data_IF_681401496889
#
_entry.id   IF_681401496889
#
_cell.length_a   1.000
_cell.length_b   1.000
_cell.length_c   1.000
_cell.angle_alpha   90.00
_cell.angle_beta   90.00
_cell.angle_gamma   90.00
#
_symmetry.space_group_name_H-M   'P 1'
#
loop_
_entity.id
_entity.type
_entity.pdbx_description
1 polymer ?
#
# COMPACT_ATOMS: atom_id res chain seq x y z
N UNK A 1 7.37 13.73 -19.48
CA UNK A 1 7.28 13.79 -17.99
C UNK A 1 6.18 13.42 -17.18
N UNK A 2 5.42 14.44 -17.60
CA UNK A 2 3.94 13.45 -16.76
C UNK A 2 3.63 12.74 -16.88
N UNK A 3 3.52 11.74 -18.12
CA UNK A 3 2.42 10.66 -18.39
C UNK A 3 3.64 9.45 -18.14
N UNK A 4 5.00 9.76 -17.73
CA UNK A 4 5.52 8.78 -17.29
C UNK A 4 4.98 8.39 -15.32
N UNK A 5 5.22 9.64 -15.22
CA UNK A 5 4.99 9.88 -13.34
C UNK A 5 3.15 9.05 -13.12
N UNK A 6 2.47 9.71 -14.76
CA UNK A 6 1.04 9.22 -14.24
C UNK A 6 1.39 7.60 -14.29
N UNK A 7 1.71 6.94 -15.48
CA UNK A 7 2.37 5.04 -15.57
C UNK A 7 2.54 4.73 -14.17
N UNK A 8 3.87 5.30 -13.48
CA UNK A 8 4.31 4.76 -12.24
C UNK A 8 3.21 4.86 -10.97
N UNK A 9 2.90 5.91 -11.40
CA UNK A 9 1.96 6.06 -10.32
C UNK A 9 0.84 5.29 -10.00
N UNK A 10 -0.04 4.87 -11.30
CA UNK A 10 -1.50 4.20 -11.61
C UNK A 10 -0.55 2.66 -11.27
N UNK A 11 0.57 1.77 -11.50
CA UNK A 11 1.27 0.90 -11.15
C UNK A 11 1.34 0.93 -9.39
N UNK A 12 1.89 1.73 -9.04
CA UNK A 12 2.01 1.49 -7.43
C UNK A 12 0.25 1.75 -6.66
N UNK A 13 -0.53 2.33 -7.33
CA UNK A 13 -1.56 2.44 -7.02
C UNK A 13 -2.27 1.16 -7.11
N UNK A 14 -2.21 0.43 -8.19
CA UNK A 14 -2.83 -0.94 -8.14
C UNK A 14 -2.27 -1.84 -7.46
N UNK A 15 -1.07 -1.65 -7.40
CA UNK A 15 -0.15 -2.87 -6.78
C UNK A 15 -0.45 -2.81 -5.20
N UNK A 16 -0.46 -1.67 -4.52
CA UNK A 16 -1.08 -1.52 -3.39
C UNK A 16 -2.45 -1.74 -2.75
N UNK A 17 -3.38 -1.94 -4.13
CA UNK A 17 -4.78 -2.29 -3.65
C UNK A 17 -4.73 -3.60 -4.01
N UNK A 18 -3.89 -4.73 -4.49
CA UNK A 18 -4.01 -5.13 -4.80
C UNK A 18 -3.24 -6.06 -3.84
N UNK A 19 -2.31 -6.08 -2.76
CA UNK A 19 -1.54 -6.21 -1.35
C UNK A 19 -2.68 -6.02 -0.57
N UNK A 20 -3.46 -5.05 -0.47
CA UNK A 20 -4.51 -4.46 0.33
C UNK A 20 -5.60 -5.43 0.17
N UNK A 21 -5.96 -5.99 -1.19
CA UNK A 21 -7.20 -7.31 -1.05
C UNK A 21 -6.67 -8.89 -0.83
N UNK A 22 -5.37 -8.78 -1.19
CA UNK A 22 -5.18 -9.98 -0.29
C UNK A 22 -4.61 -10.52 0.86
N UNK A 23 -4.74 -8.98 1.43
CA UNK A 23 -4.40 -9.31 2.79
C UNK A 23 -5.66 -9.43 3.75
N UNK A 24 -6.89 -8.73 2.94
CA UNK A 24 -8.23 -8.65 3.51
C UNK A 24 -8.55 -10.03 3.36
N UNK A 25 -8.34 -10.64 2.40
CA UNK A 25 -8.74 -12.50 1.74
C UNK A 25 -8.33 -13.24 3.24
N UNK A 26 -7.10 -13.22 3.57
CA UNK A 26 -6.04 -13.99 4.42
C UNK A 26 -7.08 -13.66 5.78
N UNK A 27 -7.09 -12.31 6.07
CA UNK A 27 -7.94 -11.84 7.10
C UNK A 27 -9.51 -12.23 7.48
N UNK A 28 -10.40 -12.48 6.21
CA UNK A 28 -11.36 -12.98 6.36
C UNK A 28 -11.46 -14.97 6.43
N UNK A 29 -10.68 -15.13 6.20
CA UNK A 29 -10.30 -16.97 6.22
C UNK A 29 -9.86 -17.31 8.03
N UNK A 30 -9.21 -16.14 9.00
CA UNK A 30 -8.55 -16.57 9.88
C UNK A 30 -9.22 -15.68 10.85
N UNK A 31 -10.17 -14.78 10.76
CA UNK A 31 -10.67 -13.96 12.08
C UNK A 31 -12.26 -13.53 11.79
N UNK A 32 -12.53 -13.29 13.13
CA UNK A 32 -14.37 -12.74 13.16
C UNK A 32 -13.97 -11.46 12.23
N UNK A 33 -15.49 -12.01 11.05
CA UNK A 33 -15.98 -10.72 10.35
C UNK A 33 -15.57 -9.05 10.60
N UNK A 34 -16.03 -9.39 11.57
CA UNK A 34 -16.07 -7.94 12.94
C UNK A 34 -14.69 -6.99 12.52
N UNK A 35 -13.81 -7.58 12.71
CA UNK A 35 -11.93 -7.29 12.78
C UNK A 35 -12.17 -7.15 11.57
N UNK A 36 -12.45 -7.52 10.40
CA UNK A 36 -12.34 -7.44 8.91
C UNK A 36 -12.63 -6.17 7.88
N UNK A 37 -13.92 -6.20 8.91
CA UNK A 37 -14.85 -4.74 8.44
C UNK A 37 -14.39 -3.93 8.80
N UNK A 38 -13.49 -3.77 10.58
CA UNK A 38 -12.24 -2.49 10.52
C UNK A 38 -11.19 -2.58 9.63
N UNK A 39 -10.80 -3.32 8.95
CA UNK A 39 -9.17 -3.77 8.18
C UNK A 39 -9.84 -2.98 6.96
N UNK A 40 -10.96 -2.98 6.30
CA UNK A 40 -11.56 -2.66 4.94
C UNK A 40 -11.79 -1.01 5.27
N UNK A 41 -12.23 -0.40 6.56
CA UNK A 41 -12.64 1.17 7.03
C UNK A 41 -10.90 1.09 7.43
N UNK A 42 -9.98 0.75 8.12
CA UNK A 42 -8.57 1.04 8.10
C UNK A 42 -7.56 0.08 7.39
N UNK A 43 -7.09 0.63 6.07
CA UNK A 43 -5.73 -0.01 5.42
C UNK A 43 -4.89 0.02 6.40
N UNK A 44 -4.67 1.04 7.41
CA UNK A 44 -3.38 1.19 8.31
C UNK A 44 -3.54 -0.27 9.61
N UNK A 45 -4.84 -0.25 10.09
CA UNK A 45 -5.40 -1.80 10.51
C UNK A 45 -5.16 -3.00 9.60
N UNK A 46 -5.29 -2.78 8.76
CA UNK A 46 -4.78 -4.54 7.44
C UNK A 46 -3.61 -4.73 7.64
N UNK A 47 -2.90 -3.77 7.71
CA UNK A 47 -1.17 -3.61 7.46
C UNK A 47 -0.56 -4.30 8.81
N UNK A 48 -1.10 -3.11 9.90
CA UNK A 48 -0.37 -4.08 11.12
C UNK A 48 -1.05 -5.35 11.48
N UNK A 49 -2.41 -5.98 11.06
CA UNK A 49 -2.73 -7.44 11.34
C UNK A 49 -1.66 -7.81 10.38
N UNK A 50 -1.55 -7.82 8.64
CA UNK A 50 -0.92 -8.80 7.98
C UNK A 50 0.37 -8.79 8.34
N UNK A 51 0.96 -7.99 8.96
CA UNK A 51 2.33 -7.84 9.52
C UNK A 51 2.67 -8.90 10.68
N UNK A 52 1.80 -8.82 11.76
CA UNK A 52 1.36 -9.34 12.63
C UNK A 52 0.95 -11.04 12.74
N UNK A 53 0.41 -11.73 11.35
CA UNK A 53 0.11 -13.12 10.85
C UNK A 53 1.16 -12.98 9.74
N UNK A 54 2.14 -12.46 9.36
CA UNK A 54 3.18 -12.50 8.54
C UNK A 54 3.43 -14.12 8.28
N UNK A 55 3.97 -14.38 9.13
CA UNK A 55 5.26 -15.03 10.44
C UNK A 55 4.29 -16.43 10.04
N UNK A 56 2.92 -16.47 10.35
CA UNK A 56 2.18 -17.88 10.53
C UNK A 56 1.45 -17.94 9.38
N UNK A 57 1.34 -17.11 8.40
CA UNK A 57 0.99 -18.00 6.94
C UNK A 57 1.65 -17.49 6.31
N UNK A 58 3.29 -17.51 5.78
CA UNK A 58 4.05 -17.32 5.38
C UNK A 58 3.78 -16.25 4.37
N UNK A 59 2.98 -14.79 4.66
CA UNK A 59 2.98 -14.07 3.60
C UNK A 59 3.72 -12.33 3.74
N UNK A 60 4.95 -12.84 4.49
CA UNK A 60 5.55 -11.85 4.45
C UNK A 60 6.14 -11.09 3.20
N UNK A 61 6.31 -12.41 2.00
CA UNK A 61 6.55 -11.22 1.11
C UNK A 61 5.77 -10.67 0.24
N UNK A 62 4.40 -11.18 0.77
CA UNK A 62 3.53 -9.82 0.05
C UNK A 62 3.65 -8.68 1.16
N UNK A 63 3.66 -8.80 2.79
CA UNK A 63 3.55 -7.54 3.27
C UNK A 63 4.97 -6.94 2.80
N UNK A 64 6.08 -7.31 2.65
CA UNK A 64 7.22 -7.17 1.97
C UNK A 64 6.92 -6.02 1.09
N UNK A 65 6.87 -6.90 0.00
CA UNK A 65 5.99 -6.05 -1.24
C UNK A 65 5.00 -4.36 -1.31
N UNK A 66 4.09 -4.75 -0.31
CA UNK A 66 3.14 -3.83 -0.17
C UNK A 66 3.84 -2.75 0.60
N UNK A 67 4.83 -3.19 1.42
CA UNK A 67 5.53 -2.12 2.39
C UNK A 67 6.52 -1.25 1.63
N UNK A 68 7.16 -2.04 0.70
CA UNK A 68 7.96 -1.50 -0.58
C UNK A 68 7.37 -0.81 -1.57
N UNK A 69 5.94 -0.57 -1.76
CA UNK A 69 5.40 0.14 -2.90
C UNK A 69 4.65 1.32 -2.13
N UNK A 70 3.84 1.36 -0.65
CA UNK A 70 4.29 2.11 -0.26
C UNK A 70 5.04 3.12 0.48
N UNK A 71 6.42 2.80 0.06
CA UNK A 71 7.22 3.66 0.39
C UNK A 71 8.00 4.34 -0.60
N UNK A 72 7.96 3.79 -2.11
CA UNK A 72 8.12 4.05 -3.00
C UNK A 72 6.68 5.25 -3.58
N UNK A 73 5.80 4.97 -3.29
CA UNK A 73 4.51 6.07 -3.62
C UNK A 73 4.83 7.50 -3.16
N UNK A 74 5.24 6.99 -1.13
CA UNK A 74 5.67 8.49 -0.88
C UNK A 74 6.84 9.18 -1.18
N UNK A 75 8.20 8.60 -1.82
CA UNK A 75 9.27 9.07 -2.08
C UNK A 75 8.94 9.57 -3.50
N UNK A 76 8.04 9.17 -4.50
CA UNK A 76 7.53 9.58 -5.43
C UNK A 76 6.63 11.38 -5.17
N UNK A 77 5.92 10.56 -4.39
CA UNK A 77 4.72 12.08 -3.89
C UNK A 77 6.20 13.21 -3.38
N UNK A 78 6.84 12.72 -2.84
CA UNK A 78 8.11 14.09 -2.11
C UNK A 78 9.13 14.41 -3.04
N UNK A 79 9.16 14.07 -4.40
CA UNK A 79 9.69 14.38 -5.09
C UNK A 79 9.15 15.15 -6.13
N UNK A 80 8.14 14.58 -6.22
CA UNK A 80 7.23 15.34 -7.53
C UNK A 80 6.77 16.78 -6.50
N UNK A 81 6.77 16.99 -5.33
CA UNK A 81 6.05 17.67 -4.97
C UNK A 81 6.94 18.80 -4.47
N UNK A 82 8.18 18.19 -4.25
CA UNK A 82 9.64 19.24 -4.64
C UNK A 82 9.80 19.76 -5.60
N UNK A 83 9.94 18.96 -7.09
CA UNK A 83 9.77 19.41 -8.05
C UNK A 83 9.17 20.53 -8.69
N UNK A 84 7.45 20.28 -8.22
CA UNK A 84 6.73 21.29 -8.35
C UNK A 84 6.57 22.63 -7.47
N UNK A 85 7.41 22.70 -6.26
CA UNK A 85 7.65 23.97 -5.68
C UNK A 85 8.54 24.96 -6.71
N UNK A 86 9.35 23.91 -7.28
CA UNK A 86 10.85 24.91 -7.76
C UNK A 86 10.21 25.10 -8.95
N UNK A 87 9.20 24.56 -9.53
CA UNK A 87 8.72 25.17 -11.19
C UNK A 87 7.73 26.40 -10.90
N UNK A 88 7.53 26.69 -9.58
CA UNK A 88 6.44 27.72 -9.53
C UNK A 88 7.33 29.48 -9.13
N UNK A 89 8.30 29.24 -8.70
CA UNK A 89 9.24 30.37 -8.49
C UNK A 89 9.94 30.84 -9.66
N UNK A 90 9.58 30.10 -10.94
CA UNK A 90 9.91 30.95 -12.20
C UNK A 90 9.05 31.56 -12.89
#
# INVERSE_FOLDING_TARGET
>A
MIFLLAGIAILLWVGSVACWVMTLIKMFKSETTGIAVLGILCGLWAFIWGWKNAEKQNHQQIMKIWTGLMIGAIVINVIVTAMSASMTSS
#
